data_IF_180856996123
#
_entry.id   IF_180856996123
#
_cell.length_a   1.000
_cell.length_b   1.000
_cell.length_c   1.000
_cell.angle_alpha   90.00
_cell.angle_beta   90.00
_cell.angle_gamma   90.00
#
_symmetry.space_group_name_H-M   'P 1'
#
loop_
_entity.id
_entity.type
_entity.pdbx_description
1 polymer ?
#
# COMPACT_ATOMS: atom_id res chain seq x y z
N UNK A 1 -27.77 -12.09 2.35
CA UNK A 1 -27.20 -11.59 2.08
C UNK A 1 -26.89 -9.86 1.74
N UNK A 2 -27.87 -9.22 1.75
CA UNK A 2 -28.61 -7.88 1.54
C UNK A 2 -27.47 -6.80 2.94
N UNK A 3 -27.45 -7.37 3.96
CA UNK A 3 -26.72 -6.02 4.60
C UNK A 3 -25.19 -5.71 4.86
N UNK A 4 -24.40 -6.81 4.56
CA UNK A 4 -23.19 -6.41 4.54
C UNK A 4 -22.98 -5.80 3.69
N UNK A 5 -23.57 -5.79 2.22
CA UNK A 5 -23.49 -4.65 0.95
C UNK A 5 -23.80 -3.37 1.55
N UNK A 6 -24.53 -3.11 2.33
CA UNK A 6 -25.37 -1.61 2.86
C UNK A 6 -24.35 -1.33 3.43
N UNK A 7 -23.64 -1.95 4.73
CA UNK A 7 -22.34 -1.63 5.24
C UNK A 7 -21.37 -0.86 4.31
N UNK A 8 -20.68 -1.53 3.83
CA UNK A 8 -19.54 -1.65 2.98
C UNK A 8 -20.29 0.09 1.92
N UNK A 9 -21.25 0.06 1.59
CA UNK A 9 -21.82 1.35 0.77
C UNK A 9 -21.81 2.56 1.81
N UNK A 10 -22.60 2.43 2.63
CA UNK A 10 -22.57 3.22 3.86
C UNK A 10 -20.89 3.64 4.81
N UNK A 11 -20.00 2.92 4.50
CA UNK A 11 -18.68 3.66 4.59
C UNK A 11 -18.29 2.77 6.25
N UNK A 12 -19.65 2.02 6.96
CA UNK A 12 -19.15 1.42 8.53
C UNK A 12 -17.80 0.97 8.44
N UNK A 13 -17.66 -0.06 7.63
CA UNK A 13 -16.48 -0.84 7.72
C UNK A 13 -14.88 0.00 7.94
N UNK A 14 -15.29 0.79 7.23
CA UNK A 14 -13.84 1.47 6.96
C UNK A 14 -13.83 2.41 8.50
N UNK A 15 -14.82 3.25 8.84
CA UNK A 15 -14.69 4.07 9.89
C UNK A 15 -14.80 2.97 11.35
N UNK A 16 -15.31 2.14 11.17
CA UNK A 16 -14.29 1.01 12.59
C UNK A 16 -12.82 0.50 12.60
N UNK A 17 -12.42 0.62 10.99
CA UNK A 17 -11.64 -0.27 10.64
C UNK A 17 -10.11 1.36 11.24
N UNK A 18 -10.17 2.19 10.64
CA UNK A 18 -9.56 3.36 11.07
C UNK A 18 -9.93 3.72 12.86
N UNK A 19 -11.07 3.69 13.51
CA UNK A 19 -11.08 3.84 14.94
C UNK A 19 -10.41 2.58 15.57
N UNK A 20 -10.56 1.46 14.98
CA UNK A 20 -10.06 0.37 15.56
C UNK A 20 -7.75 0.76 15.48
N UNK A 21 -7.94 0.86 14.22
CA UNK A 21 -6.41 1.66 14.13
C UNK A 21 -6.00 2.58 15.22
N UNK A 22 -6.67 3.58 15.24
CA UNK A 22 -6.93 4.64 16.13
C UNK A 22 -6.44 4.26 17.61
N UNK A 23 -7.43 3.66 18.14
CA UNK A 23 -7.02 2.86 19.82
C UNK A 23 -5.89 2.07 19.99
N UNK A 24 -5.44 1.02 18.67
CA UNK A 24 -4.13 0.35 19.01
C UNK A 24 -3.39 0.75 18.58
N UNK A 25 -3.16 1.77 18.21
CA UNK A 25 -1.98 3.22 17.87
C UNK A 25 -2.24 3.80 19.20
N UNK A 26 -3.44 4.40 20.42
CA UNK A 26 -2.79 5.48 21.73
C UNK A 26 -2.17 4.15 22.53
N UNK A 27 -2.97 2.92 22.31
CA UNK A 27 -2.72 1.99 23.73
C UNK A 27 -0.86 1.64 23.46
N UNK A 28 -0.42 1.75 22.19
CA UNK A 28 0.99 1.44 22.34
C UNK A 28 2.27 3.12 22.30
N UNK A 29 1.41 3.78 23.05
CA UNK A 29 1.80 5.33 22.87
C UNK A 29 2.09 5.80 21.85
N UNK A 30 1.37 5.77 21.03
CA UNK A 30 1.72 6.77 19.85
C UNK A 30 0.27 7.34 19.55
N UNK A 31 0.72 8.25 18.58
CA UNK A 31 -0.80 9.29 18.02
C UNK A 31 -1.63 8.49 17.12
N UNK A 32 -2.98 8.38 18.00
CA UNK A 32 -4.27 7.62 17.06
C UNK A 32 -4.19 7.55 15.24
N UNK A 33 -3.46 8.71 14.78
CA UNK A 33 -2.97 8.51 13.31
C UNK A 33 -1.68 8.46 12.88
N UNK A 34 -0.88 7.42 11.81
CA UNK A 34 0.38 7.53 11.48
C UNK A 34 0.67 9.15 10.77
N UNK A 35 1.69 9.32 11.00
CA UNK A 35 2.46 10.67 10.59
C UNK A 35 3.49 9.70 9.28
N UNK A 36 4.04 8.70 9.07
CA UNK A 36 4.42 8.07 7.84
C UNK A 36 3.72 6.34 7.56
N UNK A 37 4.20 6.44 6.52
CA UNK A 37 3.78 5.07 5.78
C UNK A 37 4.32 4.00 5.06
N UNK A 38 3.94 2.72 4.41
CA UNK A 38 4.67 2.24 3.70
C UNK A 38 4.12 1.62 2.45
N UNK A 39 4.52 2.16 1.72
CA UNK A 39 4.23 1.69 0.39
C UNK A 39 4.45 0.74 -0.54
N UNK A 40 3.95 -0.81 -0.73
CA UNK A 40 4.60 -1.85 -1.53
C UNK A 40 3.45 -2.17 -2.48
N UNK A 41 4.13 -3.13 -3.79
CA UNK A 41 3.68 -3.57 -4.70
C UNK A 41 3.60 -4.78 -5.16
N UNK A 42 2.96 -5.53 -4.90
CA UNK A 42 3.11 -7.16 -6.05
C UNK A 42 2.15 -7.85 -6.92
N UNK A 43 2.67 -8.36 -8.08
CA UNK A 43 1.93 -9.19 -8.56
C UNK A 43 1.04 -10.23 -8.07
N UNK A 44 0.24 -10.59 -7.92
CA UNK A 44 -0.74 -12.03 -7.68
C UNK A 44 -0.79 -12.34 -8.83
N UNK A 45 -0.84 -13.72 -8.54
CA UNK A 45 -1.06 -14.74 -9.44
C UNK A 45 -2.54 -15.06 -9.45
N UNK A 46 -2.82 -14.96 -11.21
CA UNK A 46 -4.28 -14.87 -11.19
C UNK A 46 -4.59 -17.18 -11.57
N UNK A 47 -6.22 -16.62 -10.73
CA UNK A 47 -6.86 -17.91 -11.11
C UNK A 47 -7.70 -18.11 -12.60
N UNK A 48 -8.12 -19.07 -12.57
CA UNK A 48 -9.55 -19.11 -13.42
C UNK A 48 -10.46 -18.18 -13.87
N UNK A 49 -10.58 -17.97 -12.21
CA UNK A 49 -12.06 -17.23 -11.68
C UNK A 49 -12.35 -15.24 -12.13
N UNK A 50 -10.29 -15.21 -12.21
CA UNK A 50 -9.86 -14.00 -11.84
C UNK A 50 -10.55 -12.74 -12.97
N UNK A 51 -10.82 -13.52 -14.29
CA UNK A 51 -11.71 -12.70 -15.59
C UNK A 51 -11.12 -11.60 -16.08
N UNK A 52 -11.53 -10.49 -15.85
CA UNK A 52 -11.08 -9.02 -16.86
C UNK A 52 -10.31 -8.54 -15.65
N UNK A 53 -10.21 -9.03 -14.58
CA UNK A 53 -8.84 -7.97 -13.54
C UNK A 53 -7.66 -8.80 -13.42
N UNK A 54 -7.54 -9.74 -14.02
CA UNK A 54 -5.78 -10.16 -14.65
C UNK A 54 -5.58 -9.97 -15.79
N UNK A 55 -4.43 -9.17 -15.69
CA UNK A 55 -3.73 -8.54 -16.82
C UNK A 55 -2.24 -9.30 -17.25
N UNK A 56 -2.17 -9.83 -18.47
CA UNK A 56 -0.62 -10.40 -18.57
C UNK A 56 0.36 -9.50 -18.23
N UNK A 57 1.46 -10.13 -17.68
CA UNK A 57 2.63 -9.60 -17.25
C UNK A 57 3.56 -10.48 -18.16
N UNK A 58 3.78 -9.52 -19.68
CA UNK A 58 4.89 -9.81 -20.59
C UNK A 58 6.79 -9.89 -19.61
N UNK A 59 6.41 -9.20 -18.72
CA UNK A 59 8.24 -9.29 -18.29
C UNK A 59 7.93 -10.30 -17.19
N UNK A 60 7.30 -10.93 -16.45
CA UNK A 60 7.41 -12.05 -15.25
C UNK A 60 6.71 -13.59 -15.82
N UNK A 61 6.11 -13.15 -17.51
CA UNK A 61 5.26 -14.31 -17.84
C UNK A 61 4.10 -14.76 -17.43
N UNK A 62 3.43 -14.21 -16.82
CA UNK A 62 2.39 -14.61 -15.77
C UNK A 62 1.13 -14.02 -15.87
N UNK A 63 0.06 -14.55 -16.34
CA UNK A 63 -1.44 -13.39 -16.11
C UNK A 63 -1.55 -13.46 -14.22
N UNK A 64 -1.76 -12.16 -14.02
CA UNK A 64 -2.02 -11.46 -12.70
C UNK A 64 -2.57 -10.32 -12.30
N UNK A 65 -2.74 -10.03 -11.12
CA UNK A 65 -3.44 -8.81 -10.96
C UNK A 65 -2.16 -8.61 -9.60
N UNK A 66 -1.94 -6.66 -10.26
CA UNK A 66 -0.57 -5.96 -9.75
C UNK A 66 -1.61 -5.43 -8.10
N UNK A 67 -1.52 -6.01 -7.07
CA UNK A 67 -1.94 -5.14 -6.03
C UNK A 67 -0.66 -4.31 -4.91
N UNK A 68 -0.92 -3.00 -5.16
CA UNK A 68 -0.38 -1.84 -4.40
C UNK A 68 -1.26 -1.98 -2.91
N UNK A 69 -0.27 -1.68 -2.08
CA UNK A 69 -0.39 -1.46 -0.67
C UNK A 69 0.28 -0.50 -0.09
N UNK A 70 -1.08 -0.03 0.61
CA UNK A 70 -0.16 0.99 1.84
C UNK A 70 -0.37 0.66 3.40
N UNK A 71 0.08 0.52 4.12
CA UNK A 71 0.41 -0.12 5.48
C UNK A 71 0.97 1.35 6.50
N UNK A 72 0.28 1.73 7.34
CA UNK A 72 0.94 1.83 8.78
C UNK A 72 2.74 1.56 9.27
N UNK A 73 2.94 2.01 9.63
CA UNK A 73 4.37 1.62 10.77
C UNK A 73 4.27 0.49 11.30
N UNK A 74 2.97 0.01 11.81
CA UNK A 74 3.21 -0.89 12.66
C UNK A 74 2.00 -2.30 11.88
N UNK A 75 2.05 -1.70 10.58
CA UNK A 75 1.13 -3.17 9.76
C UNK A 75 -0.28 -2.64 9.60
N UNK A 76 -0.90 -1.50 10.42
CA UNK A 76 -2.37 -1.56 9.66
C UNK A 76 -2.59 -1.22 8.59
N UNK A 77 -3.33 -2.01 7.95
CA UNK A 77 -3.83 -1.64 6.30
C UNK A 77 -4.11 -0.09 6.14
N UNK A 78 -4.19 0.92 5.26
CA UNK A 78 -4.41 1.91 4.61
C UNK A 78 -5.72 2.58 3.93
N UNK A 79 -4.62 1.77 2.69
CA UNK A 79 -5.20 1.73 0.82
C UNK A 79 -4.61 1.03 0.63
N UNK A 80 -5.80 0.21 -0.22
CA UNK A 80 -4.86 -1.11 -1.87
C UNK A 80 -5.98 -0.76 -3.04
N UNK A 81 -5.07 -0.68 -3.56
CA UNK A 81 -5.52 -0.73 -4.98
C UNK A 81 -5.22 -2.11 -5.94
N UNK A 82 -5.94 -2.50 -6.38
CA UNK A 82 -5.43 -3.97 -7.10
C UNK A 82 -5.89 -3.52 -8.62
N UNK A 83 -4.76 -3.78 -9.88
CA UNK A 83 -5.42 -3.55 -11.05
C UNK A 83 -4.91 -4.57 -12.04
N UNK A 84 -4.76 -5.24 -12.99
CA UNK A 84 -4.68 -5.63 -13.90
C UNK A 84 -3.20 -5.55 -14.14
N UNK A 85 -2.21 -7.00 -13.83
CA UNK A 85 -0.87 -7.04 -14.73
C UNK A 85 -0.31 -6.24 -15.62
N UNK A 86 -1.10 -5.94 -16.55
CA UNK A 86 -0.71 -4.94 -17.43
C UNK A 86 -0.94 -3.76 -17.36
N UNK A 87 -1.53 -3.40 -16.90
CA UNK A 87 -1.40 -1.36 -16.49
C UNK A 87 -0.54 -1.04 -16.15
N UNK A 88 0.01 0.12 -16.37
CA UNK A 88 1.30 0.73 -15.89
C UNK A 88 1.42 1.04 -14.51
N UNK A 89 2.42 0.96 -13.84
CA UNK A 89 2.39 1.17 -12.25
C UNK A 89 2.25 1.98 -11.89
N UNK A 90 3.00 3.17 -12.22
CA UNK A 90 3.39 4.52 -12.07
C UNK A 90 2.44 5.40 -11.63
N UNK A 91 1.32 5.51 -12.40
CA UNK A 91 0.26 6.95 -11.56
C UNK A 91 -0.48 6.11 -10.36
N UNK A 92 -0.15 4.79 -9.93
CA UNK A 92 -1.12 4.28 -9.04
C UNK A 92 -0.24 4.76 -7.29
N UNK A 93 0.63 5.46 -7.20
CA UNK A 93 1.29 5.78 -6.21
C UNK A 93 0.50 6.97 -5.38
N UNK A 94 0.63 7.83 -6.59
CA UNK A 94 -0.19 9.05 -6.27
C UNK A 94 -1.78 9.05 -5.98
N UNK A 95 -2.43 8.15 -6.35
CA UNK A 95 -3.59 7.87 -6.17
C UNK A 95 -3.77 6.98 -4.90
N UNK A 96 -2.41 6.30 -4.42
CA UNK A 96 -2.71 6.05 -2.97
C UNK A 96 -2.23 6.51 -1.81
N UNK A 97 -1.35 7.74 -2.34
CA UNK A 97 -1.41 8.55 -1.39
C UNK A 97 -2.69 9.32 -0.83
N UNK A 98 -3.65 9.94 -2.09
CA UNK A 98 -4.40 11.03 -1.71
C UNK A 98 -5.14 10.10 -0.97
N UNK A 99 -5.79 8.75 -1.46
CA UNK A 99 -6.65 7.42 -0.42
C UNK A 99 -6.24 7.81 0.82
N UNK A 100 -4.70 7.56 1.25
CA UNK A 100 -4.16 7.48 2.34
C UNK A 100 -4.41 8.75 3.62
N UNK A 101 -4.18 10.33 2.60
CA UNK A 101 -4.48 10.97 2.80
C UNK A 101 -6.22 11.08 3.42
N UNK A 102 -6.71 10.85 2.47
CA UNK A 102 -8.72 10.84 3.06
C UNK A 102 -8.67 9.95 4.69
N UNK A 103 -7.99 8.75 4.44
CA UNK A 103 -8.50 7.65 5.54
C UNK A 103 -8.15 8.20 6.84
N UNK A 104 -6.29 9.06 6.69
CA UNK A 104 -5.63 8.88 7.61
C UNK A 104 -5.13 10.81 8.08
N UNK A 105 -5.56 11.38 7.58
CA UNK A 105 -5.52 12.84 7.78
C UNK A 105 -3.71 12.85 7.12
N UNK A 106 -3.32 14.34 7.79
CA UNK A 106 -2.07 14.75 7.12
C UNK A 106 -0.61 13.29 7.47
N UNK A 107 -0.68 12.79 6.47
CA UNK A 107 0.51 11.92 6.49
C UNK A 107 1.91 12.95 5.63
N UNK A 108 3.04 12.34 6.71
CA UNK A 108 4.06 13.49 5.55
C UNK A 108 5.58 12.40 4.99
N UNK A 109 5.64 11.44 5.24
CA UNK A 109 6.10 10.53 4.56
C UNK A 109 5.86 9.05 4.13
N UNK A 110 6.12 8.66 2.98
CA UNK A 110 5.95 7.06 2.64
C UNK A 110 7.46 6.83 2.13
N UNK A 111 7.05 5.64 2.75
CA UNK A 111 8.94 4.95 2.63
C UNK A 111 8.40 3.39 1.24
N UNK A 112 8.80 3.48 0.12
CA UNK A 112 8.84 2.80 -0.95
C UNK A 112 10.17 2.03 -1.59
N UNK A 113 10.16 0.54 -2.16
CA UNK A 113 11.53 -0.08 -2.28
C UNK A 113 11.40 0.68 -4.15
N UNK A 114 12.73 0.04 -4.40
CA UNK A 114 13.25 0.37 -5.41
C UNK A 114 12.25 0.08 -6.94
N UNK A 115 11.55 -0.22 -6.64
CA UNK A 115 10.46 -0.18 -7.95
C UNK A 115 9.66 1.63 -8.22
N UNK A 116 9.74 1.72 -7.50
CA UNK A 116 8.99 3.37 -7.33
C UNK A 116 10.43 4.37 -7.64
N UNK A 117 11.37 4.12 -7.58
CA UNK A 117 12.20 4.75 -8.21
C UNK A 117 11.72 5.74 -9.66
N UNK A 118 11.27 6.90 -9.41
CA UNK A 118 11.26 8.05 -10.55
C UNK A 118 10.92 9.49 -10.31
N UNK A 119 11.30 9.98 -10.96
CA UNK A 119 10.82 11.48 -11.01
C UNK A 119 9.48 12.06 -10.76
N UNK A 120 8.70 10.96 -11.83
CA UNK A 120 7.00 11.25 -11.75
C UNK A 120 6.28 10.73 -10.15
N UNK A 121 6.80 9.15 -9.81
CA UNK A 121 6.20 9.02 -8.87
C UNK A 121 6.23 9.80 -7.50
N UNK A 122 8.09 10.21 -7.61
CA UNK A 122 7.84 11.32 -6.45
C UNK A 122 7.32 12.57 -6.52
N UNK A 123 7.02 12.93 -7.15
CA UNK A 123 6.38 14.36 -7.12
C UNK A 123 4.67 13.90 -7.00
N UNK A 124 4.03 12.86 -7.79
CA UNK A 124 2.89 12.54 -7.58
C UNK A 124 2.40 12.43 -6.18
N UNK A 125 3.37 11.98 -5.38
CA UNK A 125 3.34 11.56 -4.13
C UNK A 125 3.37 12.82 -3.09
N UNK A 126 4.40 13.97 -3.72
CA UNK A 126 4.59 15.63 -3.08
C UNK A 126 3.70 15.93 -3.32
N UNK A 127 2.72 15.95 -4.45
CA UNK A 127 1.87 17.09 -4.87
C UNK A 127 0.18 16.64 -3.31
N UNK A 128 0.28 15.48 -3.34
CA UNK A 128 -0.44 15.12 -2.19
C UNK A 128 0.18 15.48 -0.31
N UNK A 129 1.32 15.83 -0.23
CA UNK A 129 2.41 16.93 0.64
C UNK A 129 2.47 15.44 1.40
N UNK A 130 3.17 14.15 0.57
CA UNK A 130 4.24 13.25 1.21
C UNK A 130 5.03 13.32 0.49
N UNK A 131 6.58 13.13 1.41
CA UNK A 131 7.63 12.75 1.04
C UNK A 131 7.66 11.42 0.76
N UNK A 132 8.40 11.02 -0.76
CA UNK A 132 8.71 9.75 -1.08
C UNK A 132 9.97 9.42 -0.51
N UNK A 133 10.22 8.60 0.05
CA UNK A 133 11.69 7.77 0.56
C UNK A 133 11.74 6.39 -0.28
N UNK A 134 12.56 6.28 -0.83
CA UNK A 134 13.33 5.35 -1.83
C UNK A 134 14.12 4.43 -1.22
N UNK A 135 13.68 2.97 -0.04
CA UNK A 135 14.66 2.95 0.45
C UNK A 135 15.83 1.93 -0.30
N UNK A 136 16.81 2.09 -0.81
CA UNK A 136 17.81 1.15 -1.33
C UNK A 136 18.37 0.18 -0.51
N UNK A 137 18.19 -1.28 -1.24
CA UNK A 137 19.73 -1.96 -0.32
C UNK A 137 20.75 -1.56 -0.82
N UNK A 138 21.59 -1.87 0.93
CA UNK A 138 22.94 -2.02 0.88
C UNK A 138 23.54 -2.58 0.27
N UNK A 139 24.37 -2.13 -0.87
CA UNK A 139 24.89 -2.97 -2.05
C UNK A 139 25.95 -4.03 -1.79
N UNK A 140 26.50 -4.40 -0.75
CA UNK A 140 27.22 -5.65 0.02
C UNK A 140 26.40 -5.77 1.39
N UNK A 141 25.96 -7.10 1.92
CA UNK A 141 26.36 -7.85 2.61
C UNK A 141 26.18 -9.55 2.48
N UNK A 142 26.66 -10.45 2.36
CA UNK A 142 26.17 -11.93 2.14
C UNK A 142 25.13 -11.96 3.22
N UNK A 143 24.32 -12.08 2.92
CA UNK A 143 23.04 -12.40 4.51
C UNK A 143 22.04 -11.72 4.22
N UNK A 144 20.78 -12.30 5.16
CA UNK A 144 19.85 -11.43 5.33
C UNK A 144 19.95 -10.44 5.63
N UNK A 145 19.24 -8.86 5.40
CA UNK A 145 19.18 -7.83 5.71
C UNK A 145 17.84 -7.88 6.13
N UNK A 146 17.62 -7.29 7.27
CA UNK A 146 16.34 -7.00 8.19
C UNK A 146 16.34 -5.24 8.14
N UNK A 147 15.40 -5.01 7.04
CA UNK A 147 14.98 -3.12 6.30
C UNK A 147 14.21 -3.43 7.54
N UNK A 148 13.88 -2.20 8.93
CA UNK A 148 13.32 -2.58 9.95
C UNK A 148 11.84 -1.72 9.49
N UNK A 149 11.84 -1.22 8.45
CA UNK A 149 10.61 -0.97 7.77
C UNK A 149 9.82 -1.77 6.81
N UNK A 150 10.94 -2.21 6.27
CA UNK A 150 9.87 -2.90 4.83
C UNK A 150 9.17 -4.42 5.34
N UNK A 151 9.41 -5.06 6.10
CA UNK A 151 8.65 -6.37 6.40
C UNK A 151 7.48 -6.35 7.23
N UNK A 152 6.79 -5.54 7.24
CA UNK A 152 5.12 -4.99 7.62
C UNK A 152 5.04 -5.53 6.70
N UNK A 153 4.62 -5.26 5.47
CA UNK A 153 4.18 -5.35 4.11
C UNK A 153 3.87 -6.90 3.44
N UNK A 154 5.27 -7.43 3.71
CA UNK A 154 5.07 -8.89 3.60
C UNK A 154 4.54 -9.67 3.87
N UNK A 155 3.74 -9.59 5.68
CA UNK A 155 3.46 -9.95 6.27
C UNK A 155 2.02 -9.91 5.84
N UNK A 156 1.24 -8.84 5.02
CA UNK A 156 0.19 -8.99 4.38
C UNK A 156 -0.24 -9.62 3.16
N UNK A 157 0.49 -10.01 2.44
CA UNK A 157 0.54 -10.78 0.87
C UNK A 157 0.37 -12.10 1.24
N UNK A 158 0.42 -13.04 2.47
CA UNK A 158 0.51 -13.96 2.67
C UNK A 158 1.51 -14.62 2.37
#
# INVERSE_FOLDING_TARGET
MFNALRWIQAGCVDIMVNDLRSIMRVAQRRRGQPSAVILDGRTLQSTCESGPRAGYDGYKRKRGSEVHMTLGTLGQLLAVNVRPANEQERAQVGELARQVQKATGPVKVAFADQGYTGEEPAQDVLDEGIELQVIRLPEMKKGFVLLPRRWVVERSFG
#
